data_IF_943279298540
#
_entry.id   IF_943279298540
#
_cell.length_a   1.000
_cell.length_b   1.000
_cell.length_c   1.000
_cell.angle_alpha   90.00
_cell.angle_beta   90.00
_cell.angle_gamma   90.00
#
_symmetry.space_group_name_H-M   'P 1'
#
loop_
_entity.id
_entity.type
_entity.pdbx_description
1 polymer ?
#
# COMPACT_ATOMS: atom_id res chain seq x y z
N UNK A 1 -35.42 -45.22 1.04
CA UNK A 1 -36.79 -45.31 -0.12
C UNK A 1 -37.18 -44.53 0.79
N UNK A 2 -38.68 -43.88 -0.17
CA UNK A 2 -39.36 -42.96 0.33
C UNK A 2 -40.67 -43.32 1.21
N UNK A 3 -41.08 -41.78 1.75
CA UNK A 3 -42.61 -42.28 2.46
C UNK A 3 -42.76 -41.15 3.38
N UNK A 4 -43.44 -40.67 3.46
CA UNK A 4 -45.02 -39.55 3.17
C UNK A 4 -45.18 -38.73 3.71
N UNK A 5 -45.65 -37.21 2.91
CA UNK A 5 -46.18 -36.42 3.82
C UNK A 5 -47.59 -36.85 4.48
N UNK A 6 -47.88 -35.87 5.58
CA UNK A 6 -49.07 -35.62 6.29
C UNK A 6 -49.68 -33.96 6.41
N UNK A 7 -50.65 -33.75 5.52
CA UNK A 7 -52.05 -32.23 5.70
C UNK A 7 -52.43 -32.60 7.37
N UNK A 8 -52.24 -31.22 7.68
CA UNK A 8 -53.80 -31.14 8.46
C UNK A 8 -53.83 -29.65 8.20
N UNK A 9 -54.82 -29.60 8.23
CA UNK A 9 -56.23 -28.15 7.70
C UNK A 9 -56.57 -27.32 8.82
N UNK A 10 -56.67 -25.99 9.33
CA UNK A 10 -58.06 -25.84 9.74
C UNK A 10 -57.97 -24.04 8.93
N UNK A 11 -59.27 -23.90 9.04
CA UNK A 11 -59.84 -22.44 8.28
C UNK A 11 -61.17 -22.37 9.79
N UNK A 12 -60.81 -21.07 9.53
CA UNK A 12 -62.15 -19.87 9.83
C UNK A 12 -62.01 -19.52 11.42
N UNK A 13 -62.31 -18.47 11.74
CA UNK A 13 -63.13 -17.62 11.39
C UNK A 13 -63.39 -16.05 12.01
N UNK A 14 -63.59 -15.01 11.14
CA UNK A 14 -64.32 -14.05 11.82
C UNK A 14 -64.24 -13.09 12.94
N UNK A 15 -63.85 -11.76 13.24
CA UNK A 15 -64.31 -10.86 14.21
C UNK A 15 -63.94 -9.71 13.61
N UNK A 16 -64.99 -8.44 13.28
CA UNK A 16 -64.52 -7.28 13.50
C UNK A 16 -65.30 -6.50 14.44
N UNK A 17 -65.23 -5.88 15.18
CA UNK A 17 -65.62 -4.27 14.99
C UNK A 17 -64.29 -3.06 15.24
N UNK A 18 -64.14 -2.29 14.77
CA UNK A 18 -64.72 -0.72 14.13
C UNK A 18 -63.60 0.59 15.40
N UNK A 19 -63.31 1.09 14.44
CA UNK A 19 -62.68 2.50 14.83
C UNK A 19 -61.98 3.04 16.00
N UNK A 20 -61.16 3.71 15.86
CA UNK A 20 -60.87 5.09 15.97
C UNK A 20 -59.47 5.57 15.32
N UNK A 21 -59.56 6.51 14.23
CA UNK A 21 -59.16 7.91 14.16
C UNK A 21 -57.31 7.91 14.33
N UNK A 22 -56.39 8.11 13.70
CA UNK A 22 -55.32 7.97 14.19
C UNK A 22 -54.81 8.40 12.58
N UNK A 23 -54.37 9.23 12.66
CA UNK A 23 -53.31 9.92 11.45
C UNK A 23 -52.02 9.78 11.22
N UNK A 24 -51.38 8.85 10.68
CA UNK A 24 -49.75 8.59 10.40
C UNK A 24 -49.19 7.85 9.26
N UNK A 25 -49.30 9.22 8.73
CA UNK A 25 -48.24 9.14 7.13
C UNK A 25 -47.28 8.56 7.12
N UNK A 26 -47.69 7.41 5.96
CA UNK A 26 -45.95 6.13 5.52
C UNK A 26 -45.89 6.76 4.46
N UNK A 27 -44.49 7.88 3.99
CA UNK A 27 -44.00 7.13 2.44
C UNK A 27 -42.80 5.99 2.81
N UNK A 28 -43.15 5.14 2.23
CA UNK A 28 -43.01 4.48 0.88
C UNK A 28 -41.63 4.56 0.76
N UNK A 29 -40.84 3.08 0.85
CA UNK A 29 -39.38 2.98 0.62
C UNK A 29 -39.26 3.07 -0.64
N UNK A 30 -39.28 3.82 -1.69
CA UNK A 30 -38.13 3.96 -2.88
C UNK A 30 -36.83 4.43 -2.93
N UNK A 31 -35.95 3.68 -4.03
CA UNK A 31 -34.67 2.85 -3.78
C UNK A 31 -33.47 3.48 -3.07
N UNK A 32 -32.56 3.09 -2.96
CA UNK A 32 -30.91 3.39 -1.90
C UNK A 32 -30.51 4.29 -3.01
N UNK A 33 -30.48 5.93 -2.99
CA UNK A 33 -30.05 6.75 -3.09
C UNK A 33 -28.25 6.34 -2.74
N UNK A 34 -27.81 5.43 -3.80
CA UNK A 34 -26.35 5.50 -3.67
C UNK A 34 -25.55 6.67 -4.12
N UNK A 35 -25.40 8.03 -2.40
CA UNK A 35 -24.83 8.81 -3.42
C UNK A 35 -23.17 8.47 -4.16
N UNK A 36 -23.95 9.47 -5.16
CA UNK A 36 -22.74 9.27 -6.09
C UNK A 36 -21.22 9.76 -5.16
N UNK A 37 -19.96 8.87 -5.03
CA UNK A 37 -19.11 9.13 -4.77
C UNK A 37 -18.57 10.71 -5.15
N UNK A 38 -18.54 11.18 -4.00
CA UNK A 38 -17.58 12.48 -4.89
C UNK A 38 -16.29 12.12 -5.95
N UNK A 39 -15.80 12.69 -6.80
CA UNK A 39 -15.21 12.47 -7.73
C UNK A 39 -13.73 12.74 -6.57
N UNK A 40 -12.41 11.85 -6.73
CA UNK A 40 -11.22 12.32 -5.63
C UNK A 40 -10.73 13.79 -6.11
N UNK A 41 -10.60 13.56 -5.07
CA UNK A 41 -10.31 15.45 -5.07
C UNK A 41 -8.35 15.33 -5.62
N UNK A 42 -7.64 15.06 -5.49
CA UNK A 42 -6.48 14.39 -5.66
C UNK A 42 -6.13 13.44 -7.20
N UNK A 43 -5.23 13.95 -8.16
CA UNK A 43 -4.74 13.18 -8.78
C UNK A 43 -4.53 11.74 -8.78
N UNK A 44 -4.77 10.79 -10.20
CA UNK A 44 -4.17 9.04 -9.29
C UNK A 44 -2.50 9.09 -9.54
N UNK A 45 -1.75 8.61 -8.59
CA UNK A 45 -0.67 8.23 -8.87
C UNK A 45 -0.26 8.11 -10.09
N UNK A 46 0.91 7.98 -10.63
CA UNK A 46 1.41 7.74 -12.06
C UNK A 46 2.71 7.33 -12.15
N UNK A 47 3.31 6.86 -13.29
CA UNK A 47 4.23 6.71 -13.86
C UNK A 47 4.82 7.86 -14.63
N UNK A 48 5.90 8.36 -15.26
CA UNK A 48 6.61 8.98 -15.99
C UNK A 48 7.64 8.07 -16.97
N UNK A 49 8.31 8.23 -17.81
CA UNK A 49 9.43 8.46 -18.61
C UNK A 49 10.47 9.55 -17.66
N UNK A 50 11.16 9.34 -17.28
CA UNK A 50 12.36 10.15 -17.20
C UNK A 50 13.79 9.74 -15.51
N UNK A 51 14.12 10.94 -15.21
CA UNK A 51 14.25 11.03 -14.21
C UNK A 51 16.11 9.58 -14.08
N UNK A 52 16.63 9.73 -13.45
CA UNK A 52 17.66 8.64 -13.21
C UNK A 52 17.57 7.01 -13.44
N UNK A 53 16.53 7.10 -13.41
CA UNK A 53 16.51 5.59 -13.72
C UNK A 53 15.55 5.06 -14.49
N UNK A 54 14.96 6.14 -15.68
CA UNK A 54 14.19 5.78 -16.82
C UNK A 54 13.02 6.21 -16.27
N UNK A 55 12.30 5.74 -14.96
CA UNK A 55 11.39 6.06 -14.81
C UNK A 55 10.82 7.19 -13.54
N UNK A 56 9.96 7.82 -13.41
CA UNK A 56 9.60 8.39 -12.25
C UNK A 56 8.42 7.96 -11.95
N UNK A 57 8.34 7.31 -10.25
CA UNK A 57 6.53 6.93 -9.55
C UNK A 57 6.81 8.06 -8.83
N UNK A 58 5.42 9.34 -9.81
CA UNK A 58 4.73 10.28 -8.80
C UNK A 58 3.71 9.79 -8.21
N UNK A 59 3.05 10.55 -6.61
CA UNK A 59 2.50 10.45 -6.23
C UNK A 59 2.41 9.17 -5.16
N UNK A 60 3.39 8.33 -5.15
CA UNK A 60 3.81 7.65 -4.38
C UNK A 60 4.29 7.89 -2.93
N UNK A 61 4.10 6.89 -1.90
CA UNK A 61 3.13 6.02 -1.48
C UNK A 61 1.85 6.44 -1.58
N UNK A 62 0.85 5.75 -1.75
CA UNK A 62 -0.71 5.86 -2.01
C UNK A 62 -1.40 4.83 -1.00
N UNK A 63 -2.41 5.82 -0.02
CA UNK A 63 -3.39 5.46 0.39
C UNK A 63 -4.96 5.01 0.01
N UNK A 64 -5.74 3.88 -0.07
CA UNK A 64 -7.21 4.07 -0.30
C UNK A 64 -7.73 4.54 0.75
N UNK A 65 -8.58 5.66 0.41
CA UNK A 65 -9.46 6.76 1.23
C UNK A 65 -10.17 5.52 2.40
N UNK A 66 -10.33 4.21 2.57
CA UNK A 66 -10.85 3.08 3.19
C UNK A 66 -9.78 3.04 4.24
N UNK A 67 -8.72 3.40 4.07
CA UNK A 67 -7.60 2.88 4.90
C UNK A 67 -7.09 1.27 4.60
N UNK A 68 -8.06 0.73 3.73
CA UNK A 68 -7.88 -0.54 3.91
C UNK A 68 -6.46 -1.47 2.98
N UNK A 69 -6.10 -0.79 2.14
CA UNK A 69 -4.77 -1.08 1.52
C UNK A 69 -3.75 0.60 0.79
N UNK A 70 -2.89 0.05 0.80
CA UNK A 70 -1.55 0.66 0.10
C UNK A 70 -1.57 0.68 -1.32
N UNK A 71 -0.65 1.57 -1.96
CA UNK A 71 -0.51 1.25 -3.14
C UNK A 71 1.39 1.66 -3.09
N UNK A 72 2.32 0.94 -3.97
CA UNK A 72 3.35 1.36 -3.48
C UNK A 72 4.18 1.36 -4.64
N UNK A 73 5.25 2.45 -5.16
CA UNK A 73 5.94 1.85 -5.98
C UNK A 73 7.46 0.87 -5.93
N UNK A 74 7.28 -0.51 -6.22
CA UNK A 74 8.66 -1.35 -5.93
C UNK A 74 9.69 -1.13 -6.54
N UNK A 75 11.06 -1.23 -6.37
CA UNK A 75 11.95 -1.48 -6.96
C UNK A 75 12.71 -2.73 -6.60
N UNK A 76 12.96 -3.81 -7.53
CA UNK A 76 13.82 -4.85 -7.13
C UNK A 76 15.44 -4.23 -7.14
N UNK A 77 16.02 -4.84 -6.13
CA UNK A 77 17.55 -4.83 -5.88
C UNK A 77 18.18 -5.62 -6.88
N UNK A 78 18.72 -5.31 -7.99
CA UNK A 78 19.39 -6.55 -8.74
C UNK A 78 21.17 -5.89 -8.36
N UNK A 79 21.47 -5.87 -7.39
CA UNK A 79 22.78 -5.67 -6.67
C UNK A 79 23.22 -4.02 -7.09
N UNK A 80 24.32 -3.68 -7.51
CA UNK A 80 25.09 -2.80 -8.10
C UNK A 80 24.89 -1.91 -9.65
N UNK A 81 24.29 -3.40 -10.23
CA UNK A 81 23.58 -2.84 -11.75
C UNK A 81 23.30 -1.57 -11.58
N UNK A 82 21.83 -1.40 -10.83
CA UNK A 82 21.26 -0.40 -10.79
C UNK A 82 20.12 -0.15 -12.01
N UNK A 83 19.95 -1.13 -12.55
CA UNK A 83 18.98 -1.02 -13.91
C UNK A 83 17.66 -0.76 -13.42
N UNK A 84 17.12 0.09 -13.96
CA UNK A 84 15.62 0.94 -13.80
C UNK A 84 15.01 0.04 -14.34
N UNK A 85 13.83 -0.89 -12.88
CA UNK A 85 12.68 -1.47 -12.79
C UNK A 85 11.53 -0.55 -11.98
N UNK A 86 10.64 -1.10 -12.13
CA UNK A 86 9.47 -0.39 -11.45
C UNK A 86 8.44 -1.48 -11.68
N UNK A 87 7.94 -2.03 -10.18
CA UNK A 87 6.37 -2.57 -10.41
C UNK A 87 6.05 -1.87 -9.09
N UNK A 88 4.74 -2.12 -9.63
CA UNK A 88 3.18 -1.10 -8.88
C UNK A 88 2.76 -2.37 -8.03
N UNK A 89 2.92 -2.26 -6.66
CA UNK A 89 2.16 -2.93 -6.03
C UNK A 89 1.04 -2.71 -5.00
N UNK A 90 -0.24 -3.47 -4.46
CA UNK A 90 -1.20 -2.86 -4.25
C UNK A 90 -1.07 -3.66 -2.73
N UNK A 91 -0.92 -3.40 -1.90
CA UNK A 91 -0.99 -4.46 -0.12
C UNK A 91 -1.89 -4.25 0.76
N UNK A 92 -2.76 -4.89 1.55
CA UNK A 92 -3.77 -5.09 2.38
C UNK A 92 -2.94 -3.98 3.80
N UNK A 93 -3.60 -3.07 4.36
CA UNK A 93 -3.53 -2.77 5.24
C UNK A 93 -4.16 -3.62 6.57
N UNK A 94 -3.70 -4.56 7.27
CA UNK A 94 -4.68 -5.39 8.15
C UNK A 94 -5.07 -4.82 9.35
N UNK A 95 -6.53 -4.87 9.40
CA UNK A 95 -6.96 -5.17 10.55
C UNK A 95 -6.99 -6.89 10.90
N UNK A 96 -6.79 -7.32 10.06
CA UNK A 96 -7.05 -8.87 10.54
C UNK A 96 -5.28 -9.13 10.51
N UNK A 97 -5.22 -10.49 11.59
CA UNK A 97 -3.65 -10.23 12.17
C UNK A 97 -2.71 -11.25 11.07
N UNK A 98 -3.50 -11.65 10.01
CA UNK A 98 -2.86 -12.37 9.79
C UNK A 98 -2.47 -11.69 7.90
N UNK A 99 -2.90 -10.75 7.32
CA UNK A 99 -3.06 -10.35 5.90
C UNK A 99 -2.03 -8.76 6.22
N UNK A 100 -1.51 -8.68 7.27
CA UNK A 100 -0.92 -7.19 7.54
C UNK A 100 0.59 -7.52 5.88
N UNK A 101 0.36 -6.28 5.52
CA UNK A 101 1.30 -6.31 3.99
C UNK A 101 1.13 -7.15 2.87
N UNK A 102 0.08 -7.98 2.95
CA UNK A 102 -0.27 -8.97 2.00
C UNK A 102 -0.44 -8.43 0.89
N UNK A 103 0.29 -9.18 -0.69
CA UNK A 103 0.39 -8.22 -1.32
C UNK A 103 -1.15 -8.68 -2.65
N UNK A 104 -2.09 -7.56 -2.40
CA UNK A 104 -3.13 -7.89 -3.26
C UNK A 104 -3.09 -8.30 -5.06
N UNK A 105 -2.19 -7.20 -5.14
CA UNK A 105 -2.19 -7.05 -6.83
C UNK A 105 -0.72 -6.46 -7.23
N UNK A 106 -0.28 -7.03 -8.24
CA UNK A 106 1.25 -6.24 -8.74
C UNK A 106 0.80 -5.89 -10.61
N UNK A 107 1.47 -5.34 -10.45
CA UNK A 107 1.42 -4.83 -11.96
C UNK A 107 3.39 -4.52 -12.13
N UNK A 108 3.78 -5.52 -13.33
CA UNK A 108 5.36 -5.13 -13.79
C UNK A 108 5.21 -4.08 -14.81
N UNK A 109 5.58 -2.87 -14.43
CA UNK A 109 6.59 -1.90 -15.77
C UNK A 109 7.36 -2.03 -16.44
N UNK A 110 7.99 -2.19 -15.50
CA UNK A 110 9.85 -2.95 -16.02
C UNK A 110 10.40 -3.54 -15.49
N UNK A 111 10.16 -4.99 -16.07
CA UNK A 111 11.64 -5.53 -14.84
C UNK A 111 13.25 -5.38 -14.87
N UNK A 112 13.87 -6.08 -14.47
CA UNK A 112 15.24 -5.58 -14.37
C UNK A 112 15.51 -6.83 -15.63
N UNK A 113 15.30 -7.98 -15.61
CA UNK A 113 15.92 -8.36 -16.77
C UNK A 113 15.51 -7.53 -17.97
N UNK A 114 14.40 -7.25 -18.58
CA UNK A 114 14.44 -6.38 -19.56
C UNK A 114 14.86 -4.83 -19.69
N UNK A 115 15.44 -4.52 -18.82
CA UNK A 115 16.19 -2.74 -18.65
C UNK A 115 17.19 -2.72 -18.99
N UNK A 116 17.89 -3.56 -19.83
CA UNK A 116 18.84 -3.37 -20.59
C UNK A 116 18.75 -3.12 -22.19
N UNK A 117 17.49 -3.97 -22.76
CA UNK A 117 17.20 -3.81 -23.82
C UNK A 117 16.09 -2.39 -23.93
N UNK A 118 15.43 -2.36 -22.66
CA UNK A 118 14.68 -1.24 -23.34
C UNK A 118 14.84 -0.03 -23.08
N UNK A 119 16.07 0.17 -22.88
CA UNK A 119 16.55 1.54 -22.67
C UNK A 119 17.67 2.35 -23.51
N UNK A 120 18.18 1.01 -24.49
CA UNK A 120 19.22 1.05 -25.50
C UNK A 120 18.98 1.83 -26.38
N UNK A 121 17.98 2.59 -26.70
CA UNK A 121 17.57 2.98 -28.00
C UNK A 121 18.23 5.01 -27.98
N UNK A 122 19.31 5.10 -28.50
CA UNK A 122 19.82 6.60 -28.38
C UNK A 122 18.98 8.23 -28.18
N UNK A 123 17.67 7.99 -28.61
CA UNK A 123 16.89 9.02 -28.21
C UNK A 123 15.92 8.59 -26.87
N UNK A 124 15.82 7.50 -26.37
CA UNK A 124 15.67 7.18 -25.28
C UNK A 124 14.14 6.91 -25.23
N UNK A 125 13.63 6.66 -26.47
CA UNK A 125 11.95 6.26 -26.76
C UNK A 125 11.89 5.33 -27.16
N UNK A 126 11.48 4.28 -26.62
CA UNK A 126 11.08 2.65 -26.47
C UNK A 126 9.53 2.85 -26.83
N UNK A 127 8.93 2.56 -27.65
CA UNK A 127 7.29 2.38 -27.55
C UNK A 127 6.54 1.50 -26.91
N UNK A 128 7.69 0.09 -26.83
CA UNK A 128 6.62 -0.86 -25.99
C UNK A 128 7.00 -0.12 -24.53
N UNK A 129 8.13 0.44 -24.16
CA UNK A 129 7.85 0.91 -22.61
C UNK A 129 6.70 1.70 -22.56
N UNK A 130 6.81 2.67 -23.68
CA UNK A 130 6.03 3.68 -23.60
C UNK A 130 4.18 3.42 -23.51
N UNK A 131 3.80 1.91 -24.08
CA UNK A 131 3.04 1.19 -23.92
C UNK A 131 2.39 0.51 -22.51
N UNK A 132 3.66 0.23 -22.30
CA UNK A 132 3.39 -0.32 -20.66
C UNK A 132 3.45 0.91 -19.57
N UNK A 133 4.27 2.12 -20.01
CA UNK A 133 3.75 3.53 -18.66
C UNK A 133 2.19 3.72 -19.04
N UNK A 134 1.76 3.51 -20.49
CA UNK A 134 0.26 3.76 -20.57
C UNK A 134 -0.68 2.92 -20.11
N UNK A 135 -0.21 1.62 -19.78
CA UNK A 135 -1.42 0.56 -18.74
C UNK A 135 -0.67 1.00 -17.65
N UNK A 136 0.08 0.97 -17.21
CA UNK A 136 0.07 1.36 -15.88
C UNK A 136 -0.42 2.72 -15.28
N UNK A 137 -0.69 3.59 -15.86
CA UNK A 137 -1.69 4.62 -15.66
C UNK A 137 -2.59 4.17 -15.89
N UNK A 138 -3.13 3.83 -16.74
CA UNK A 138 -4.57 3.72 -17.12
C UNK A 138 -5.33 2.73 -15.76
N UNK A 139 -4.20 1.40 -15.43
CA UNK A 139 -4.69 0.41 -14.37
C UNK A 139 -4.58 1.66 -12.71
N UNK A 140 -3.78 2.01 -12.82
CA UNK A 140 -3.90 3.23 -11.82
C UNK A 140 -4.98 4.28 -12.03
N UNK A 141 -5.32 4.85 -12.74
CA UNK A 141 -6.74 5.52 -12.96
C UNK A 141 -7.94 4.93 -12.50
N UNK A 142 -8.16 3.41 -13.19
CA UNK A 142 -9.32 2.18 -12.70
C UNK A 142 -8.88 2.38 -11.17
N UNK A 143 -7.74 1.94 -10.62
CA UNK A 143 -7.85 1.90 -8.91
C UNK A 143 -7.79 2.92 -8.02
N UNK A 144 -7.81 4.45 -8.91
CA UNK A 144 -7.90 5.50 -8.22
C UNK A 144 -9.35 5.78 -8.44
N UNK A 145 -10.28 5.48 -9.16
CA UNK A 145 -11.23 5.54 -9.19
C UNK A 145 -12.56 4.45 -8.11
N UNK A 146 -12.16 3.22 -8.35
CA UNK A 146 -12.34 2.32 -7.51
C UNK A 146 -12.11 3.04 -5.56
N UNK A 147 -11.06 3.34 -5.50
CA UNK A 147 -10.98 3.30 -3.92
C UNK A 147 -10.40 4.63 -3.43
N UNK A 148 -10.71 5.27 -4.77
CA UNK A 148 -10.12 7.20 -4.02
C UNK A 148 -8.77 6.77 -3.29
N UNK A 149 -7.56 7.10 -4.12
CA UNK A 149 -6.49 6.66 -3.55
C UNK A 149 -5.76 8.79 -3.56
N UNK A 150 -5.76 8.37 -1.68
CA UNK A 150 -4.69 9.66 -1.06
C UNK A 150 -3.44 9.80 -1.40
N UNK A 151 -2.70 10.53 -1.21
CA UNK A 151 -1.38 10.82 -0.91
C UNK A 151 -1.42 11.09 0.72
N UNK A 152 -0.66 10.41 1.04
CA UNK A 152 0.10 10.73 2.45
C UNK A 152 1.00 11.85 2.50
N UNK A 153 0.79 12.21 3.99
CA UNK A 153 2.33 12.82 4.32
C UNK A 153 3.70 12.14 4.13
N UNK A 154 4.66 12.55 3.27
CA UNK A 154 5.65 12.04 3.07
C UNK A 154 6.59 12.86 4.13
N UNK A 155 7.24 11.84 4.96
CA UNK A 155 8.45 12.19 5.80
C UNK A 155 9.63 12.20 5.23
N UNK A 156 10.43 13.33 5.68
CA UNK A 156 11.66 13.52 5.53
C UNK A 156 12.98 12.38 6.12
N UNK A 157 13.80 11.29 5.97
CA UNK A 157 14.51 10.97 6.68
C UNK A 157 15.61 12.27 7.22
N UNK A 158 16.16 12.27 8.62
CA UNK A 158 17.32 12.80 8.99
C UNK A 158 18.44 12.32 8.39
N UNK A 159 19.20 13.34 7.52
CA UNK A 159 20.88 12.99 6.87
C UNK A 159 21.30 12.37 8.15
N UNK A 160 22.23 11.35 7.59
CA UNK A 160 23.07 10.47 8.44
C UNK A 160 23.80 10.18 7.23
N UNK A 161 25.92 10.16 8.30
CA UNK A 161 26.75 10.04 7.37
C UNK A 161 26.98 8.64 6.46
N UNK A 162 26.56 7.38 7.53
CA UNK A 162 25.78 6.40 7.12
C UNK A 162 24.62 6.12 6.82
N UNK A 163 24.04 5.44 5.43
CA UNK A 163 22.56 4.55 5.41
C UNK A 163 22.09 4.35 7.05
N UNK A 164 22.94 3.12 6.95
CA UNK A 164 22.63 2.13 8.08
C UNK A 164 22.82 3.11 9.31
N UNK A 165 22.59 4.04 9.72
CA UNK A 165 22.82 5.00 10.96
C UNK A 165 20.74 5.92 11.18
N UNK A 166 20.44 5.79 9.45
CA UNK A 166 19.28 6.56 9.35
C UNK A 166 18.37 6.06 9.77
N UNK A 167 17.54 6.23 11.12
CA UNK A 167 16.65 5.81 11.94
C UNK A 167 15.54 6.73 12.02
N UNK A 168 15.59 8.02 11.98
CA UNK A 168 14.70 8.87 11.73
C UNK A 168 13.96 9.50 10.94
N UNK A 169 12.55 9.46 10.88
CA UNK A 169 12.30 10.23 9.40
C UNK A 169 10.93 11.66 10.25
N UNK A 170 10.67 12.70 9.71
CA UNK A 170 10.04 13.72 10.28
C UNK A 170 9.05 14.59 9.22
N UNK A 171 8.11 14.95 9.50
CA UNK A 171 7.46 15.99 9.07
C UNK A 171 6.41 16.43 9.41
N UNK A 172 6.04 17.37 9.53
CA UNK A 172 4.42 18.26 9.86
C UNK A 172 4.65 17.78 11.25
N UNK A 173 5.54 18.40 12.26
CA UNK A 173 5.37 17.53 13.71
C UNK A 173 4.96 15.89 14.03
N UNK A 174 5.56 15.27 12.89
CA UNK A 174 5.34 13.67 13.00
C UNK A 174 6.76 13.35 13.20
N UNK A 175 7.10 12.65 13.79
CA UNK A 175 8.12 11.83 14.13
C UNK A 175 8.44 10.46 14.13
N UNK A 176 9.08 9.53 13.17
CA UNK A 176 9.04 8.13 13.18
C UNK A 176 10.65 7.97 13.53
N UNK A 177 11.13 6.94 14.25
CA UNK A 177 12.23 6.40 15.16
C UNK A 177 11.80 5.11 14.86
N UNK A 178 13.09 4.32 14.10
CA UNK A 178 12.78 3.19 13.81
C UNK A 178 13.97 2.51 14.09
N UNK A 179 14.20 1.12 14.78
CA UNK A 179 15.29 0.19 14.97
C UNK A 179 14.77 -1.14 14.62
N UNK A 180 15.92 -2.10 14.40
CA UNK A 180 15.42 -3.33 14.22
C UNK A 180 14.82 -4.08 15.23
N UNK A 181 15.04 -3.37 16.74
CA UNK A 181 14.44 -3.68 17.88
C UNK A 181 13.01 -3.20 17.97
N UNK A 182 13.36 -1.77 17.74
CA UNK A 182 11.41 -1.00 18.28
C UNK A 182 11.27 0.22 17.31
N UNK A 183 10.04 0.16 16.81
CA UNK A 183 9.13 1.57 16.25
C UNK A 183 8.57 2.20 17.40
N UNK A 184 8.89 3.73 17.32
CA UNK A 184 8.24 4.72 17.80
C UNK A 184 7.50 5.82 16.84
N UNK A 185 6.40 6.07 16.58
CA UNK A 185 5.82 7.22 16.05
C UNK A 185 5.48 8.22 16.99
N UNK A 186 5.47 9.47 16.83
CA UNK A 186 4.90 10.82 17.67
C UNK A 186 4.35 11.73 17.29
N UNK A 187 3.27 12.69 17.45
CA UNK A 187 2.87 13.67 17.49
C UNK A 187 3.29 14.40 17.99
N UNK A 188 3.85 15.58 17.88
CA UNK A 188 4.20 16.58 18.87
C UNK A 188 5.18 15.38 20.20
N UNK A 189 4.80 16.16 21.31
CA UNK A 189 4.83 15.22 22.18
C UNK A 189 3.68 13.79 22.79
N UNK A 190 2.97 13.69 21.89
CA UNK A 190 2.05 12.34 21.90
C UNK A 190 2.57 11.05 21.22
N UNK A 191 2.82 10.33 22.17
CA UNK A 191 3.02 8.90 21.37
C UNK A 191 1.80 8.24 21.00
N UNK A 192 1.74 7.78 19.51
CA UNK A 192 0.80 6.95 18.48
C UNK A 192 0.94 6.20 18.87
N UNK A 193 2.50 5.76 18.46
CA UNK A 193 3.31 4.13 18.26
C UNK A 193 4.16 3.98 19.02
N UNK A 194 4.19 3.05 19.80
CA UNK A 194 5.66 2.06 20.67
C UNK A 194 5.24 0.51 20.29
N UNK A 195 6.01 0.05 19.70
CA UNK A 195 6.13 -1.08 19.45
C UNK A 195 7.58 -1.95 19.34
N UNK A 196 7.43 -3.49 19.75
CA UNK A 196 8.81 -4.07 18.94
C UNK A 196 8.30 -4.12 17.64
N UNK A 197 9.80 -3.89 16.58
CA UNK A 197 10.35 -4.17 15.10
C UNK A 197 9.51 -5.81 14.59
N UNK A 198 8.80 -6.29 14.13
CA UNK A 198 8.67 -7.65 13.57
C UNK A 198 10.06 -8.16 12.98
N UNK A 199 10.40 -9.56 13.74
CA UNK A 199 11.61 -9.79 12.77
C UNK A 199 11.88 -10.11 11.59
N UNK A 200 10.77 -10.07 11.21
CA UNK A 200 9.82 -10.57 9.80
C UNK A 200 10.43 -9.38 8.65
N UNK A 201 10.45 -8.30 9.23
CA UNK A 201 11.08 -6.93 8.54
C UNK A 201 12.14 -7.30 8.41
N UNK A 202 13.25 -7.89 8.83
CA UNK A 202 14.64 -8.26 8.74
C UNK A 202 15.50 -9.37 7.72
N UNK A 203 16.30 -9.07 7.19
CA UNK A 203 16.57 -9.95 6.33
C UNK A 203 17.50 -11.02 7.39
N UNK A 204 17.39 -11.66 7.11
CA UNK A 204 18.50 -13.40 7.82
C UNK A 204 19.92 -12.82 7.34
N UNK A 205 20.97 -13.18 7.75
CA UNK A 205 21.98 -12.98 7.27
C UNK A 205 22.40 -14.32 6.09
N UNK A 206 22.94 -13.96 5.27
CA UNK A 206 23.16 -14.94 3.78
C UNK A 206 24.58 -15.45 3.44
N UNK A 207 24.98 -16.52 3.41
CA UNK A 207 26.17 -17.38 3.20
C UNK A 207 26.56 -17.12 1.58
N UNK A 208 27.98 -16.70 1.40
CA UNK A 208 28.29 -16.65 -0.04
C UNK A 208 29.77 -17.37 0.10
N UNK A 209 29.70 -18.85 -0.07
CA UNK A 209 31.48 -19.30 0.09
C UNK A 209 31.49 -19.07 1.73
N UNK A 210 32.60 -18.47 1.85
CA UNK A 210 33.23 -18.83 3.54
C UNK A 210 32.76 -17.34 4.05
N UNK A 211 32.25 -16.34 3.32
CA UNK A 211 31.60 -15.01 4.08
C UNK A 211 30.07 -15.25 4.15
N UNK A 212 29.91 -14.24 5.30
CA UNK A 212 28.66 -14.01 6.08
C UNK A 212 28.11 -12.65 5.35
N UNK A 213 26.99 -12.57 4.66
CA UNK A 213 26.57 -11.50 4.44
C UNK A 213 25.39 -10.81 5.05
N UNK A 214 25.57 -9.74 5.80
CA UNK A 214 25.06 -8.83 6.68
C UNK A 214 24.39 -7.86 6.02
N UNK A 215 22.96 -8.12 5.84
CA UNK A 215 22.43 -6.63 5.24
C UNK A 215 21.30 -6.12 6.28
N UNK A 216 22.12 -4.79 7.04
CA UNK A 216 21.20 -4.17 8.17
C UNK A 216 20.27 -2.88 7.17
N UNK A 217 18.88 -3.02 8.24
CA UNK A 217 18.11 -2.28 7.39
C UNK A 217 18.48 -0.91 8.52
N UNK A 218 17.63 -0.06 7.49
CA UNK A 218 17.21 1.27 7.83
C UNK A 218 16.28 1.81 7.32
N UNK A 219 16.06 2.64 8.07
CA UNK A 219 14.65 3.41 7.68
C UNK A 219 14.93 4.35 6.13
N UNK A 220 14.42 4.16 5.43
CA UNK A 220 14.89 4.43 3.83
C UNK A 220 13.65 5.33 3.69
N UNK A 221 12.28 5.63 3.75
CA UNK A 221 11.06 6.41 4.25
C UNK A 221 10.03 6.39 4.73
N UNK A 222 9.29 7.23 5.28
CA UNK A 222 7.69 7.07 5.60
C UNK A 222 7.19 7.92 5.81
N UNK A 223 5.98 7.64 5.44
CA UNK A 223 4.79 8.28 5.13
C UNK A 223 3.55 7.71 5.66
N UNK A 224 2.83 9.00 6.46
CA UNK A 224 1.55 9.07 7.12
C UNK A 224 0.31 9.82 6.99
N UNK A 225 -0.64 8.62 6.87
CA UNK A 225 -1.91 9.33 6.92
C UNK A 225 -2.98 9.24 8.19
N UNK A 226 -2.82 10.91 8.59
CA UNK A 226 -3.62 11.08 10.19
C UNK A 226 -4.86 10.95 10.28
N UNK A 227 -5.54 10.93 8.65
CA UNK A 227 -7.13 10.51 8.93
C UNK A 227 -7.40 9.27 9.13
N UNK A 228 -6.64 8.27 8.35
CA UNK A 228 -6.36 6.63 8.32
C UNK A 228 -5.82 6.47 9.81
N UNK A 229 -5.32 7.08 10.33
CA UNK A 229 -3.90 6.78 11.36
C UNK A 229 -3.25 5.45 11.24
N UNK A 230 -2.81 5.69 9.79
CA UNK A 230 -1.97 5.05 9.29
C UNK A 230 -0.42 5.47 9.01
N UNK A 231 0.20 4.60 9.06
CA UNK A 231 1.89 4.89 8.52
C UNK A 231 2.16 3.64 7.38
N UNK A 232 3.02 4.21 6.38
CA UNK A 232 3.89 2.96 5.64
C UNK A 232 5.11 3.51 5.93
N UNK A 233 5.87 2.62 6.31
CA UNK A 233 7.23 2.45 6.04
C UNK A 233 8.16 1.71 5.32
N UNK A 234 9.11 2.79 4.74
CA UNK A 234 10.11 1.56 3.87
C UNK A 234 11.61 1.46 4.68
N UNK A 235 11.85 0.13 4.80
CA UNK A 235 13.04 0.07 5.37
C UNK A 235 13.65 -0.44 4.56
N UNK A 236 14.77 -0.18 4.20
CA UNK A 236 15.68 -0.18 3.22
C UNK A 236 17.05 -0.43 3.38
N UNK A 237 17.60 -1.37 3.12
CA UNK A 237 18.90 -2.42 3.49
C UNK A 237 19.94 -1.98 2.45
N UNK A 238 21.23 -2.15 3.32
CA UNK A 238 23.04 -1.22 2.69
C UNK A 238 23.44 -3.15 2.46
N UNK A 239 24.11 -3.32 1.69
CA UNK A 239 24.98 -4.83 1.81
C UNK A 239 26.65 -4.02 2.27
N UNK A 240 26.98 -4.88 3.23
CA UNK A 240 28.53 -4.56 3.98
C UNK A 240 29.35 -5.00 2.53
N UNK A 241 29.11 -5.71 1.80
CA UNK A 241 30.30 -5.92 0.10
C UNK A 241 29.84 -6.19 -0.58
N UNK A 242 30.47 -6.16 -2.34
CA UNK A 242 30.35 -6.25 -3.17
C UNK A 242 29.16 -7.15 -4.02
N UNK A 243 30.00 -8.32 -2.93
CA UNK A 243 29.48 -9.83 -3.47
C UNK A 243 28.28 -9.70 -2.30
N UNK A 244 28.13 -9.43 -2.10
CA UNK A 244 26.42 -9.70 -1.02
C UNK A 244 25.16 -9.16 -1.56
N UNK A 245 24.15 -10.28 -1.86
CA UNK A 245 23.39 -9.68 -2.58
C UNK A 245 22.63 -8.38 -1.32
N UNK A 246 22.52 -7.21 -1.66
CA UNK A 246 21.18 -6.15 -1.53
C UNK A 246 19.70 -6.71 -1.55
N UNK A 247 18.89 -7.34 -1.04
CA UNK A 247 17.76 -7.03 -0.78
C UNK A 247 16.81 -5.93 -1.03
N UNK A 248 15.86 -6.14 -1.79
CA UNK A 248 14.76 -5.18 -1.95
C UNK A 248 14.35 -4.61 -1.25
N UNK A 249 13.80 -2.75 -1.40
CA UNK A 249 13.17 -2.09 -0.30
C UNK A 249 11.45 -3.24 -0.12
N UNK A 250 11.55 -3.06 1.49
CA UNK A 250 9.94 -3.80 2.08
C UNK A 250 9.38 -2.55 2.54
N UNK A 251 8.03 -2.67 2.45
CA UNK A 251 7.29 -1.44 2.59
C UNK A 251 6.05 -2.22 3.48
N UNK A 252 6.03 -1.51 5.03
CA UNK A 252 5.20 -1.83 6.02
C UNK A 252 4.13 -1.11 6.48
N UNK A 253 2.88 -1.76 6.99
CA UNK A 253 1.62 -0.75 7.27
C UNK A 253 1.59 -0.82 8.61
N UNK A 254 1.50 0.14 9.31
CA UNK A 254 0.93 0.32 10.52
C UNK A 254 0.22 1.38 11.17
N UNK A 255 -1.16 0.60 11.90
CA UNK A 255 -2.71 1.19 12.45
C UNK A 255 -2.21 1.76 13.89
N UNK A 256 -3.01 2.71 14.09
CA UNK A 256 -3.11 3.07 15.47
C UNK A 256 -4.61 3.57 15.31
#
# INVERSE_FOLDING_TARGET
MRGAALLLAIAAACTRPRSTSGTHTTPGTGPANRAAADAPTSPPPRVLRGGTFGLIAEGFPAIARAGDRYVVAYRQSDGERGMPNLTIVVRAVGAVRDRVDAELARHEVLSVAEADTMLDDADGKNPALDARVTRANRWLAELHAEHTLVRPLVLIPTPTRLLVDQTTATGDGITVTWAASRLRITDGARVLVERVTPATWLHAPARVGPTTCETPGYLGGAAIDRANRLAILTISYVSQADFCIEPSDQHHAISW
#
